data_IF_994365699075
#
_entry.id   IF_994365699075
#
_cell.length_a   1.000
_cell.length_b   1.000
_cell.length_c   1.000
_cell.angle_alpha   90.00
_cell.angle_beta   90.00
_cell.angle_gamma   90.00
#
_symmetry.space_group_name_H-M   'P 1'
#
loop_
_entity.id
_entity.type
_entity.pdbx_description
1 polymer ?
#
# COMPACT_ATOMS: atom_id res chain seq x y z
N UNK A 1 -0.39 -27.84 15.92
CA UNK A 1 0.64 -27.73 14.47
C UNK A 1 0.31 -28.69 13.83
N UNK A 2 0.93 -28.70 12.16
CA UNK A 2 0.75 -29.66 11.63
C UNK A 2 1.80 -30.82 12.00
N UNK A 3 1.75 -32.29 11.35
CA UNK A 3 2.73 -32.81 11.33
C UNK A 3 4.19 -32.50 10.48
N UNK A 4 3.81 -31.86 9.33
CA UNK A 4 5.48 -31.54 8.90
C UNK A 4 5.36 -29.99 9.17
N UNK A 5 5.09 -28.93 10.47
CA UNK A 5 5.23 -28.12 10.79
C UNK A 5 6.63 -28.23 12.09
N UNK A 6 6.27 -29.53 13.10
CA UNK A 6 6.64 -30.21 14.04
C UNK A 6 8.11 -30.75 13.17
N UNK A 7 7.87 -31.21 12.32
CA UNK A 7 9.08 -31.76 11.82
C UNK A 7 10.26 -30.81 11.32
N UNK A 8 9.61 -29.27 10.40
CA UNK A 8 10.27 -28.37 10.49
C UNK A 8 11.24 -27.29 11.60
N UNK A 9 10.25 -27.48 12.97
CA UNK A 9 10.87 -27.35 14.14
C UNK A 9 11.74 -28.33 14.64
N UNK A 10 12.04 -29.16 14.43
CA UNK A 10 12.72 -30.20 15.01
C UNK A 10 14.21 -30.02 14.04
N UNK A 11 14.07 -30.29 12.75
CA UNK A 11 15.28 -29.89 11.74
C UNK A 11 15.75 -28.33 12.09
N UNK A 12 15.00 -27.46 12.36
CA UNK A 12 15.58 -25.94 12.53
C UNK A 12 16.25 -26.47 14.20
N UNK A 13 15.96 -27.03 15.10
CA UNK A 13 16.48 -26.84 16.37
C UNK A 13 17.85 -28.28 16.43
N UNK A 14 17.82 -28.97 15.23
CA UNK A 14 19.08 -29.30 15.01
C UNK A 14 20.17 -29.00 14.57
N UNK A 15 19.45 -27.74 13.40
CA UNK A 15 20.54 -26.86 12.87
C UNK A 15 21.00 -25.51 12.87
N UNK A 16 20.12 -25.67 14.20
CA UNK A 16 20.92 -24.40 14.95
C UNK A 16 22.04 -24.96 16.31
N UNK A 17 21.59 -26.10 16.93
CA UNK A 17 22.70 -26.98 17.27
C UNK A 17 23.98 -27.45 16.72
N UNK A 18 24.23 -27.85 15.20
CA UNK A 18 24.85 -27.96 14.77
C UNK A 18 25.68 -26.45 14.69
N UNK A 19 24.93 -25.72 14.21
CA UNK A 19 25.67 -24.23 13.47
C UNK A 19 26.27 -23.36 14.87
N UNK A 20 25.61 -23.48 15.56
CA UNK A 20 26.15 -22.52 17.00
C UNK A 20 27.33 -23.27 17.28
N UNK A 21 27.49 -24.83 17.69
CA UNK A 21 28.59 -25.46 18.17
C UNK A 21 29.88 -25.23 17.03
N UNK A 22 30.21 -24.92 15.95
CA UNK A 22 30.76 -24.01 15.02
C UNK A 22 30.94 -22.90 14.53
N UNK A 23 30.76 -21.93 15.40
CA UNK A 23 30.50 -20.36 15.36
C UNK A 23 31.79 -19.87 16.13
N UNK A 24 32.22 -19.00 15.85
CA UNK A 24 33.45 -18.52 17.02
C UNK A 24 32.55 -17.87 18.05
N UNK A 25 33.34 -17.41 19.18
CA UNK A 25 32.84 -17.10 20.44
C UNK A 25 32.23 -15.65 20.21
N UNK A 26 31.13 -15.64 20.45
CA UNK A 26 30.24 -14.35 20.59
C UNK A 26 29.62 -13.79 19.60
N UNK A 27 29.75 -15.44 18.26
CA UNK A 27 28.72 -15.47 17.25
C UNK A 27 27.62 -16.83 17.67
N UNK A 28 26.06 -16.60 17.89
CA UNK A 28 25.19 -16.89 17.61
C UNK A 28 23.96 -16.87 16.40
N UNK A 29 23.61 -18.03 15.82
CA UNK A 29 22.18 -17.63 15.43
C UNK A 29 21.21 -17.91 15.70
N UNK A 30 19.99 -17.51 16.17
CA UNK A 30 18.81 -17.83 16.95
C UNK A 30 17.62 -18.01 16.31
N UNK A 31 16.69 -18.58 16.59
CA UNK A 31 15.66 -18.87 15.90
C UNK A 31 14.32 -17.68 16.32
N UNK A 32 13.97 -16.98 15.41
CA UNK A 32 13.33 -15.60 15.23
C UNK A 32 11.61 -15.85 14.85
N UNK A 33 11.21 -17.00 14.46
CA UNK A 33 9.92 -17.65 14.36
C UNK A 33 9.23 -18.54 13.20
N UNK A 34 8.37 -18.69 12.91
CA UNK A 34 8.15 -19.66 12.33
C UNK A 34 6.87 -19.33 11.30
N UNK A 35 6.97 -18.90 10.24
CA UNK A 35 5.15 -18.22 9.38
C UNK A 35 5.48 -19.49 8.59
N UNK A 36 3.65 -19.83 8.34
CA UNK A 36 3.29 -20.57 7.77
C UNK A 36 3.61 -20.33 6.51
N UNK A 37 3.39 -19.11 5.46
CA UNK A 37 3.49 -19.18 4.16
C UNK A 37 4.12 -17.48 4.28
N UNK A 38 4.88 -16.93 3.40
CA UNK A 38 5.39 -16.16 2.72
C UNK A 38 5.45 -15.50 1.09
N UNK A 39 5.55 -14.03 1.19
CA UNK A 39 5.58 -13.53 -0.18
C UNK A 39 7.02 -12.63 -0.55
N UNK A 40 7.41 -12.55 -1.24
CA UNK A 40 9.09 -11.87 -1.28
C UNK A 40 8.77 -11.31 -2.52
N UNK A 41 8.61 -10.08 -2.44
CA UNK A 41 8.61 -9.31 -3.97
C UNK A 41 10.15 -8.98 -4.47
N UNK A 42 11.05 -8.35 -3.22
CA UNK A 42 11.82 -7.84 -3.35
C UNK A 42 13.11 -7.93 -2.03
N UNK A 43 14.43 -7.13 -2.41
CA UNK A 43 15.32 -7.11 -1.00
C UNK A 43 14.50 -6.08 -0.38
N UNK A 44 14.60 -6.76 0.79
CA UNK A 44 13.80 -5.50 1.85
C UNK A 44 11.76 -5.51 1.79
N UNK A 45 11.45 -5.91 0.90
CA UNK A 45 10.06 -6.61 0.55
C UNK A 45 9.15 -7.54 0.71
N UNK A 46 8.54 -7.84 1.75
CA UNK A 46 7.70 -9.47 1.97
C UNK A 46 6.73 -8.74 2.97
N UNK A 47 5.63 -9.80 2.82
CA UNK A 47 4.73 -9.72 3.55
C UNK A 47 5.05 -11.32 4.04
N UNK A 48 4.85 -11.57 5.37
CA UNK A 48 4.34 -13.31 5.99
C UNK A 48 3.29 -13.26 7.11
N UNK A 49 3.01 -14.45 7.19
CA UNK A 49 1.60 -14.78 7.84
C UNK A 49 1.79 -15.56 9.22
N UNK A 50 1.34 -15.58 10.13
CA UNK A 50 1.19 -15.74 11.64
C UNK A 50 0.15 -16.07 12.18
N UNK A 51 -0.55 -16.61 12.51
CA UNK A 51 -2.18 -16.66 12.99
C UNK A 51 -3.02 -15.34 12.95
N UNK A 52 -3.18 -15.29 11.36
CA UNK A 52 -4.01 -14.37 10.46
C UNK A 52 -3.58 -13.34 10.55
N UNK A 53 -2.26 -12.30 11.42
CA UNK A 53 -1.53 -11.54 11.44
C UNK A 53 -0.52 -11.52 9.78
N UNK A 54 -0.93 -10.59 9.37
CA UNK A 54 0.34 -10.19 8.42
C UNK A 54 1.28 -9.34 8.95
N UNK A 55 2.86 -9.82 8.57
CA UNK A 55 4.01 -9.26 9.26
C UNK A 55 4.14 -8.57 7.58
N UNK A 56 4.40 -7.54 7.50
CA UNK A 56 4.92 -6.82 6.40
C UNK A 56 6.31 -5.67 6.40
N UNK A 57 7.00 -6.22 5.92
CA UNK A 57 8.54 -4.93 5.64
C UNK A 57 8.29 -4.22 4.25
N UNK A 58 8.64 -3.41 4.21
CA UNK A 58 9.06 -2.49 2.95
C UNK A 58 7.90 -2.11 1.99
N UNK A 59 6.43 -2.70 2.30
CA UNK A 59 5.50 -2.36 1.31
C UNK A 59 4.84 -1.31 1.57
N UNK A 60 4.04 -0.79 0.97
CA UNK A 60 2.70 0.56 1.15
C UNK A 60 2.16 0.65 2.52
N UNK A 61 1.75 -1.30 3.05
CA UNK A 61 0.89 -1.16 3.76
C UNK A 61 1.34 -0.90 5.37
N UNK A 62 3.03 -0.75 5.67
CA UNK A 62 3.07 0.11 6.89
C UNK A 62 3.78 1.88 6.42
N UNK A 63 3.62 2.02 4.91
CA UNK A 63 4.09 3.63 4.69
C UNK A 63 3.28 4.24 5.21
N UNK A 64 3.37 5.35 5.80
CA UNK A 64 2.46 6.59 6.61
C UNK A 64 2.01 7.65 5.59
N UNK A 65 2.83 7.83 4.58
CA UNK A 65 2.35 8.67 2.91
C UNK A 65 1.64 7.91 1.97
N UNK A 66 0.77 6.75 2.51
CA UNK A 66 0.22 6.32 1.49
C UNK A 66 -1.77 6.34 1.83
N UNK A 67 -2.55 6.49 1.24
CA UNK A 67 -3.95 6.86 1.34
C UNK A 67 -3.97 5.24 2.58
N UNK A 68 -5.14 5.03 3.51
CA UNK A 68 -5.89 4.12 4.07
C UNK A 68 -6.61 3.43 2.96
N UNK A 69 -7.18 3.70 1.73
CA UNK A 69 -7.55 2.82 0.67
C UNK A 69 -6.37 1.98 0.50
N UNK A 70 -5.73 2.51 0.32
CA UNK A 70 -4.38 1.29 -0.44
C UNK A 70 -3.73 0.45 0.52
N UNK A 71 -3.57 0.92 1.53
CA UNK A 71 -3.40 -0.25 2.61
C UNK A 71 -4.16 -1.33 2.97
N UNK A 72 -5.28 -0.79 3.17
CA UNK A 72 -6.41 -1.58 3.07
C UNK A 72 -6.89 -2.64 2.12
N UNK A 73 -6.78 -2.16 0.97
CA UNK A 73 -6.85 -3.21 -0.30
C UNK A 73 -5.12 -3.87 -0.05
N UNK A 74 -3.57 -3.25 -0.06
CA UNK A 74 -3.44 -4.22 -0.26
C UNK A 74 -3.27 -5.63 1.15
N UNK A 75 -3.35 -4.72 2.16
CA UNK A 75 -3.92 -6.00 3.41
C UNK A 75 -4.89 -6.82 3.10
N UNK A 76 -5.85 -6.90 2.29
CA UNK A 76 -7.13 -7.51 1.75
C UNK A 76 -6.34 -8.86 0.95
N UNK A 77 -6.20 -8.17 -0.63
CA UNK A 77 -4.89 -8.85 -1.26
C UNK A 77 -4.00 -9.98 -0.61
N UNK A 78 -3.18 -9.63 0.41
CA UNK A 78 -2.40 -9.96 1.01
C UNK A 78 -2.88 -11.35 1.98
N UNK A 79 -3.79 -11.04 2.22
CA UNK A 79 -4.59 -11.92 3.04
C UNK A 79 -5.33 -13.14 2.05
N UNK A 80 -6.15 -12.59 1.08
CA UNK A 80 -6.47 -13.61 0.40
C UNK A 80 -5.33 -14.51 -0.26
N UNK A 81 -4.32 -14.16 -0.69
CA UNK A 81 -3.20 -14.50 -1.08
C UNK A 81 -2.23 -15.90 0.35
N UNK A 82 -2.23 -15.43 1.44
CA UNK A 82 -1.44 -15.61 2.24
C UNK A 82 -2.01 -16.45 3.49
N UNK A 83 -3.43 -15.87 3.59
CA UNK A 83 -4.35 -17.05 4.34
C UNK A 83 -5.34 -18.04 3.70
N UNK A 84 -6.02 -17.42 2.26
CA UNK A 84 -7.04 -18.23 1.85
C UNK A 84 -6.17 -18.88 0.52
N UNK A 85 -5.03 -19.09 0.07
CA UNK A 85 -4.61 -19.16 -0.98
C UNK A 85 -5.37 -18.71 -2.50
N UNK A 86 -5.84 -17.75 -3.21
CA UNK A 86 -6.68 -17.40 -3.65
C UNK A 86 -5.85 -15.98 -4.21
N UNK A 87 -5.65 -16.27 -5.84
CA UNK A 87 -5.33 -14.97 -6.51
C UNK A 87 -6.38 -14.59 -6.95
N UNK A 88 -7.45 -15.41 -7.22
CA UNK A 88 -8.58 -15.00 -8.06
C UNK A 88 -9.44 -14.23 -6.61
N UNK A 89 -9.90 -14.52 -5.49
CA UNK A 89 -10.14 -13.54 -4.37
C UNK A 89 -9.82 -12.41 -4.41
N UNK A 90 -8.30 -12.16 -4.67
CA UNK A 90 -7.28 -10.97 -4.84
C UNK A 90 -7.73 -10.23 -5.50
N UNK A 91 -8.08 -11.08 -7.11
CA UNK A 91 -8.41 -9.92 -8.28
C UNK A 91 -9.96 -9.39 -7.77
N UNK A 92 -10.61 -10.55 -7.25
CA UNK A 92 -12.12 -9.85 -6.97
C UNK A 92 -11.94 -8.43 -6.32
N UNK A 93 -11.29 -8.31 -4.72
CA UNK A 93 -11.20 -7.54 -3.88
C UNK A 93 -10.42 -6.47 -4.53
N UNK A 94 -9.54 -6.16 -5.78
CA UNK A 94 -9.21 -5.13 -6.53
C UNK A 94 -10.35 -4.64 -7.51
N UNK A 95 -10.99 -5.22 -8.27
CA UNK A 95 -12.22 -4.74 -8.76
C UNK A 95 -13.35 -4.23 -8.02
N UNK A 96 -13.54 -4.54 -6.61
CA UNK A 96 -14.44 -4.13 -5.73
C UNK A 96 -14.10 -3.14 -5.69
N UNK A 97 -13.16 -2.57 -5.28
CA UNK A 97 -12.36 -1.27 -4.49
C UNK A 97 -12.24 -0.58 -5.62
N UNK A 98 -11.98 -0.65 -6.94
CA UNK A 98 -11.64 0.18 -8.10
C UNK A 98 -13.30 0.71 -8.00
N UNK A 99 -14.25 0.03 -8.37
CA UNK A 99 -15.41 0.07 -8.64
C UNK A 99 -15.87 1.55 -7.88
N UNK A 100 -15.55 0.81 -6.43
CA UNK A 100 -16.20 1.62 -4.92
C UNK A 100 -15.75 3.37 -5.32
N UNK A 101 -14.23 3.42 -5.70
CA UNK A 101 -13.65 4.28 -6.06
C UNK A 101 -14.01 5.09 -7.33
N UNK A 102 -14.31 4.48 -8.35
CA UNK A 102 -15.09 5.06 -9.26
C UNK A 102 -16.19 6.22 -9.00
N UNK A 103 -17.24 5.34 -8.43
CA UNK A 103 -18.77 5.64 -7.97
C UNK A 103 -18.63 6.22 -6.64
N UNK A 104 -17.38 7.12 -6.61
CA UNK A 104 -17.80 7.79 -5.09
C UNK A 104 -17.79 7.15 -3.49
N UNK A 105 -18.02 5.97 -3.75
CA UNK A 105 -18.32 5.24 -2.53
C UNK A 105 -17.23 5.00 -1.46
N UNK A 106 -16.69 5.76 -1.02
CA UNK A 106 -15.88 5.85 -0.30
C UNK A 106 -15.74 6.75 0.68
N UNK A 107 -15.56 6.90 1.82
CA UNK A 107 -15.34 7.78 3.01
C UNK A 107 -13.88 8.64 2.51
N UNK A 108 -14.01 9.89 3.32
CA UNK A 108 -12.76 10.76 2.98
C UNK A 108 -11.85 10.41 4.05
N UNK A 109 -11.53 10.00 4.82
CA UNK A 109 -10.75 9.24 5.82
C UNK A 109 -9.99 7.87 5.28
N UNK A 110 -10.51 7.53 4.45
CA UNK A 110 -10.03 6.22 3.33
C UNK A 110 -8.97 7.01 2.28
N UNK A 111 -9.12 8.44 1.74
CA UNK A 111 -8.60 8.88 0.84
C UNK A 111 -7.13 9.91 1.53
N UNK A 112 -7.33 10.57 2.44
CA UNK A 112 -6.10 11.16 3.25
C UNK A 112 -4.97 10.66 3.46
N UNK A 113 -4.00 11.00 2.82
CA UNK A 113 -2.78 11.11 2.75
C UNK A 113 -2.30 11.89 4.13
N UNK A 114 -0.83 11.33 4.58
CA UNK A 114 -0.12 11.87 6.09
C UNK A 114 1.20 12.08 5.33
N UNK A 115 1.43 13.16 4.97
CA UNK A 115 3.05 13.01 4.79
C UNK A 115 3.68 13.94 5.73
N UNK A 116 5.03 13.67 6.05
CA UNK A 116 6.03 14.97 7.38
C UNK A 116 6.42 15.54 6.78
N UNK A 117 6.66 17.03 6.92
CA UNK A 117 7.12 18.09 6.06
C UNK A 117 8.76 17.52 7.50
N UNK A 118 9.57 17.43 6.41
CA UNK A 118 11.11 16.82 6.83
C UNK A 118 12.30 18.35 6.51
N UNK A 119 11.89 19.23 5.79
CA UNK A 119 12.95 20.62 5.85
C UNK A 119 11.65 21.68 5.83
N UNK A 120 12.16 22.83 5.91
CA UNK A 120 11.75 24.41 5.74
C UNK A 120 11.40 24.18 4.25
N UNK A 121 9.58 24.48 3.91
CA UNK A 121 8.81 24.82 3.30
C UNK A 121 10.29 25.42 1.58
N UNK A 122 11.34 26.33 1.99
CA UNK A 122 11.63 27.22 0.99
C UNK A 122 13.03 25.95 0.34
N UNK A 123 13.25 25.09 1.13
CA UNK A 123 14.39 23.87 1.12
C UNK A 123 14.21 23.18 0.02
N UNK A 124 12.87 23.01 -0.48
CA UNK A 124 12.23 21.97 -1.05
C UNK A 124 12.82 22.36 -2.62
N UNK A 125 13.88 21.62 -3.25
CA UNK A 125 14.24 21.42 -4.54
C UNK A 125 12.58 21.33 -5.72
N UNK A 126 12.35 19.96 -5.23
CA UNK A 126 11.26 19.39 -5.71
C UNK A 126 9.95 19.79 -5.06
N UNK A 127 8.99 20.33 -5.68
CA UNK A 127 7.84 20.66 -4.85
C UNK A 127 6.52 19.75 -5.33
N UNK A 128 6.26 18.88 -4.19
CA UNK A 128 5.41 18.12 -4.06
C UNK A 128 4.35 18.00 -3.68
N UNK A 129 2.94 16.93 -3.82
CA UNK A 129 1.86 17.68 -3.20
C UNK A 129 1.76 17.93 -1.62
N UNK A 130 2.90 17.36 -0.90
CA UNK A 130 3.02 17.33 0.48
C UNK A 130 3.56 19.36 1.11
N UNK A 131 4.33 19.49 -0.21
CA UNK A 131 4.97 20.67 -0.10
C UNK A 131 3.80 21.81 -0.36
N UNK A 132 3.05 21.38 -1.57
CA UNK A 132 1.73 22.27 -1.99
C UNK A 132 0.73 22.56 -1.02
N UNK A 133 0.67 21.91 -0.31
CA UNK A 133 -0.58 21.31 0.59
C UNK A 133 -0.17 22.20 1.96
N UNK A 134 1.24 21.64 2.29
CA UNK A 134 1.69 22.56 3.12
C UNK A 134 1.59 24.48 3.22
N UNK A 135 1.94 24.75 1.54
CA UNK A 135 2.01 25.89 1.24
C UNK A 135 0.78 26.91 1.67
N UNK A 136 -0.70 26.27 1.27
CA UNK A 136 -1.85 26.58 0.96
C UNK A 136 -2.22 26.32 2.36
N UNK A 137 -2.12 25.75 3.16
CA UNK A 137 -1.60 25.96 5.02
C UNK A 137 -1.81 27.06 5.63
N UNK A 138 -0.42 27.13 5.20
CA UNK A 138 0.49 28.69 5.80
C UNK A 138 -0.72 29.68 4.95
N UNK A 139 -1.02 29.90 4.05
CA UNK A 139 -1.86 30.97 3.41
C UNK A 139 -3.36 31.09 4.01
N UNK A 140 -3.72 29.77 4.60
CA UNK A 140 -5.00 29.88 5.32
C UNK A 140 -4.56 30.47 6.61
N UNK A 141 -3.04 30.51 7.01
CA UNK A 141 -2.69 31.11 8.56
C UNK A 141 -2.65 29.99 9.64
N UNK A 142 -2.62 28.74 9.03
CA UNK A 142 -2.31 27.08 9.80
C UNK A 142 -1.06 27.33 9.73
N UNK A 143 -0.23 27.27 11.12
CA UNK A 143 0.99 26.28 11.12
C UNK A 143 1.45 25.15 10.68
N UNK A 144 2.76 25.66 10.04
CA UNK A 144 2.86 24.27 9.38
C UNK A 144 4.62 24.39 9.39
N UNK A 145 5.22 23.72 10.34
CA UNK A 145 6.79 23.70 10.38
C UNK A 145 7.24 22.48 10.21
N UNK A 146 8.98 22.66 10.30
CA UNK A 146 9.42 20.51 9.96
C UNK A 146 9.11 19.89 11.18
N UNK A 147 8.65 18.90 10.52
CA UNK A 147 8.19 18.12 11.66
C UNK A 147 6.74 17.77 11.70
N UNK A 148 5.95 18.78 11.23
CA UNK A 148 4.78 18.49 10.86
C UNK A 148 4.00 17.29 10.14
N UNK A 149 3.20 16.83 10.59
CA UNK A 149 2.30 15.79 9.57
C UNK A 149 1.30 17.04 8.88
N UNK A 150 1.50 16.98 7.71
CA UNK A 150 0.51 17.57 6.44
C UNK A 150 -0.72 16.58 6.20
N UNK A 151 -1.91 16.54 6.29
CA UNK A 151 -3.14 15.95 5.59
C UNK A 151 -3.74 16.53 4.55
N UNK A 152 -3.58 15.61 3.39
CA UNK A 152 -4.11 16.41 2.20
C UNK A 152 -4.89 14.99 1.22
N UNK A 153 -5.81 15.54 0.76
CA UNK A 153 -6.47 14.35 -0.79
C UNK A 153 -5.76 15.04 -2.15
N UNK A 154 -5.45 14.71 -2.92
CA UNK A 154 -5.79 14.76 -4.42
C UNK A 154 -6.72 15.02 -5.06
N UNK A 155 -7.26 16.03 -5.60
CA UNK A 155 -8.61 16.73 -5.82
C UNK A 155 -8.96 16.44 -7.45
N UNK A 156 -9.92 16.30 -8.37
CA UNK A 156 -10.21 15.98 -9.41
C UNK A 156 -9.68 17.60 -10.38
N UNK A 157 -9.15 17.80 -11.35
CA UNK A 157 -8.86 18.93 -11.70
C UNK A 157 -7.90 18.70 -12.90
N UNK A 158 -7.58 19.54 -13.93
CA UNK A 158 -6.25 19.59 -14.35
C UNK A 158 -4.57 20.21 -14.11
N UNK A 159 -4.00 20.05 -14.65
CA UNK A 159 -2.41 20.43 -14.42
C UNK A 159 -1.87 19.03 -13.57
N UNK A 160 -0.63 19.20 -12.87
CA UNK A 160 0.41 18.12 -12.60
C UNK A 160 -0.49 17.50 -10.85
N UNK A 161 -0.34 16.78 -10.47
CA UNK A 161 -0.79 16.46 -9.31
C UNK A 161 -0.48 17.04 -7.86
N UNK A 162 1.04 17.37 -7.84
CA UNK A 162 1.48 18.78 -6.83
C UNK A 162 0.14 19.32 -6.53
N UNK A 163 -0.20 19.98 -7.74
CA UNK A 163 -0.83 21.43 -7.84
C UNK A 163 -2.97 21.24 -7.04
N UNK A 164 -2.69 19.77 -7.31
CA UNK A 164 -4.15 18.85 -7.12
C UNK A 164 -4.32 18.42 -5.96
N UNK A 165 -3.03 19.24 -5.11
CA UNK A 165 -3.30 18.59 -3.62
C UNK A 165 -3.54 19.85 -2.57
N UNK A 166 -4.75 19.36 -2.17
CA UNK A 166 -5.35 20.31 -1.07
C UNK A 166 -5.42 19.54 0.63
N UNK A 167 -5.16 20.57 1.77
CA UNK A 167 -5.10 20.41 3.06
C UNK A 167 -6.69 19.88 2.96
N UNK A 168 -6.97 18.79 3.94
CA UNK A 168 -7.80 17.87 4.04
C UNK A 168 -9.13 19.02 4.60
N UNK A 169 -9.05 19.96 5.09
CA UNK A 169 -9.86 20.75 6.00
C UNK A 169 -10.12 22.22 4.95
N UNK A 170 -9.65 22.23 3.79
CA UNK A 170 -10.11 22.86 2.78
C UNK A 170 -10.50 22.13 1.24
N UNK A 171 -10.84 21.09 1.38
CA UNK A 171 -11.11 20.12 0.18
C UNK A 171 -13.06 19.71 0.35
N UNK A 172 -13.21 20.01 0.90
CA UNK A 172 -14.69 20.35 1.15
C UNK A 172 -15.46 20.17 -0.09
N UNK A 173 -16.49 19.69 -0.71
CA UNK A 173 -16.70 20.03 -2.16
C UNK A 173 -16.23 19.63 -3.20
N UNK A 174 -14.72 19.99 -2.98
CA UNK A 174 -13.83 19.68 -4.40
C UNK A 174 -14.01 18.59 -5.26
N UNK A 175 -14.05 17.44 -4.47
CA UNK A 175 -14.70 16.33 -5.15
C UNK A 175 -12.61 15.68 -5.31
N UNK A 176 -13.01 14.36 -4.70
CA UNK A 176 -11.06 13.69 -5.34
C UNK A 176 -11.05 13.02 -6.53
N UNK A 177 -10.05 13.06 -6.77
CA UNK A 177 -9.88 12.51 -8.28
C UNK A 177 -9.46 10.58 -8.36
N UNK A 178 -10.66 10.17 -8.30
CA UNK A 178 -10.59 8.41 -8.59
C UNK A 178 -9.64 7.81 -9.43
N UNK A 179 -9.12 8.61 -10.36
CA UNK A 179 -8.16 7.87 -11.10
C UNK A 179 -6.46 7.81 -10.89
N UNK A 180 -6.10 9.13 -9.60
CA UNK A 180 -4.93 9.39 -9.01
C UNK A 180 -5.31 8.40 -7.95
N UNK A 181 -6.37 7.84 -7.26
CA UNK A 181 -6.48 6.74 -6.25
C UNK A 181 -6.02 5.14 -6.91
N UNK A 182 -6.85 5.55 -7.61
CA UNK A 182 -7.27 4.27 -8.49
C UNK A 182 -5.26 3.60 -8.69
N UNK A 183 -5.07 4.67 -9.91
CA UNK A 183 -3.43 4.64 -10.55
C UNK A 183 -2.23 4.46 -9.29
N UNK A 184 -2.01 5.33 -8.71
CA UNK A 184 -1.24 5.64 -8.15
C UNK A 184 -0.87 5.17 -6.51
N UNK A 185 -2.82 4.95 -6.28
CA UNK A 185 -2.39 4.51 -4.73
C UNK A 185 -3.04 3.11 -4.66
N UNK A 186 -3.83 2.59 -5.42
CA UNK A 186 -4.51 0.63 -5.22
C UNK A 186 -3.49 0.12 -6.20
N UNK A 187 -3.49 0.60 -7.34
CA UNK A 187 -3.07 -0.57 -8.10
C UNK A 187 -1.70 0.25 -7.96
N UNK A 188 -0.55 0.88 -7.66
CA UNK A 188 0.62 0.76 -7.57
C UNK A 188 0.86 0.41 -6.30
N UNK A 189 -0.05 -0.17 -5.24
CA UNK A 189 0.29 -1.10 -3.86
C UNK A 189 0.35 -2.75 -4.09
N UNK A 190 -0.63 -2.69 -5.31
CA UNK A 190 -1.06 -4.28 -5.48
C UNK A 190 -0.31 -5.15 -6.67
N UNK A 191 0.00 -3.97 -7.74
CA UNK A 191 0.18 -4.58 -8.97
C UNK A 191 1.33 -5.55 -8.48
N UNK A 192 2.72 -4.93 -8.08
CA UNK A 192 3.74 -5.87 -7.97
C UNK A 192 3.55 -7.45 -7.27
N UNK A 193 2.57 -7.65 -6.59
CA UNK A 193 2.17 -8.73 -5.60
C UNK A 193 1.56 -9.72 -7.10
N UNK A 194 0.25 -8.81 -7.51
CA UNK A 194 0.11 -9.62 -8.79
C UNK A 194 0.51 -10.39 -9.56
N UNK A 195 1.56 -9.13 -10.28
CA UNK A 195 2.23 -9.64 -11.18
C UNK A 195 3.42 -10.72 -11.02
N UNK A 196 4.30 -10.61 -9.68
CA UNK A 196 5.01 -12.30 -9.17
C UNK A 196 4.13 -13.28 -8.88
N UNK A 197 2.78 -13.52 -9.41
CA UNK A 197 2.15 -14.22 -9.38
C UNK A 197 1.36 -14.70 -10.75
N UNK A 198 1.82 -13.87 -11.37
CA UNK A 198 1.61 -14.34 -13.15
C UNK A 198 1.08 -13.70 -14.11
N UNK A 199 0.13 -12.80 -13.09
CA UNK A 199 -1.26 -11.52 -13.85
C UNK A 199 -0.18 -10.72 -14.59
N UNK A 200 -0.75 -10.40 -15.76
CA UNK A 200 -0.03 -9.32 -16.56
C UNK A 200 0.01 -8.45 -16.68
N UNK A 201 0.33 -7.15 -17.47
CA UNK A 201 -0.23 -6.19 -17.20
C UNK A 201 -1.56 -5.62 -17.97
N UNK A 202 -1.78 -6.23 -18.70
CA UNK A 202 -3.06 -6.79 -18.95
C UNK A 202 -3.96 -6.94 -18.22
N UNK A 203 -3.98 -8.07 -17.62
CA UNK A 203 -4.90 -8.11 -16.39
C UNK A 203 -4.76 -7.33 -15.65
N UNK A 204 -4.13 -6.33 -15.50
CA UNK A 204 -3.91 -5.74 -14.40
C UNK A 204 -4.14 -3.83 -14.81
N UNK A 205 -4.07 -3.71 -16.12
CA UNK A 205 -4.85 -2.54 -17.07
C UNK A 205 -6.47 -2.80 -17.02
N UNK A 206 -7.04 -4.03 -17.38
CA UNK A 206 -8.19 -4.52 -17.14
C UNK A 206 -8.91 -4.18 -15.34
N UNK A 207 -8.28 -4.50 -14.24
CA UNK A 207 -8.60 -4.20 -13.25
C UNK A 207 -8.87 -2.63 -12.88
N UNK A 208 -7.84 -2.05 -13.17
CA UNK A 208 -8.13 -0.84 -13.07
C UNK A 208 -8.90 0.33 -14.52
N UNK A 209 -9.24 -0.03 -15.23
CA UNK A 209 -10.19 0.28 -16.47
C UNK A 209 -11.50 -0.07 -15.43
N UNK A 210 -11.87 -0.57 -14.68
CA UNK A 210 -13.29 -1.27 -14.51
C UNK A 210 -13.96 -2.03 -15.31
N UNK A 211 -15.05 -2.31 -15.64
CA UNK A 211 -16.10 -2.32 -16.51
C UNK A 211 -16.08 -1.23 -17.27
N UNK A 212 -15.66 -0.74 -18.07
CA UNK A 212 -16.30 0.46 -19.34
C UNK A 212 -17.44 0.05 -19.61
N UNK A 213 -18.89 0.47 -18.55
CA UNK A 213 -19.78 1.00 -19.66
C UNK A 213 -19.67 1.24 -20.57
N UNK A 214 -19.86 0.61 -21.78
CA UNK A 214 -19.76 0.51 -23.16
C UNK A 214 -21.12 1.63 -23.21
N UNK A 215 -21.42 3.14 -23.35
CA UNK A 215 -22.40 3.43 -23.63
C UNK A 215 -23.02 2.94 -24.87
N UNK A 216 -24.39 2.84 -24.74
CA UNK A 216 -25.25 2.20 -26.22
C UNK A 216 -24.81 2.93 -27.48
N UNK A 217 -23.97 4.27 -27.14
CA UNK A 217 -24.00 5.17 -28.41
C UNK A 217 -22.66 4.59 -29.01
N UNK A 218 -22.04 3.30 -28.77
CA UNK A 218 -20.84 2.66 -29.49
C UNK A 218 -21.36 1.54 -30.49
N UNK A 219 -22.78 1.62 -30.64
CA UNK A 219 -23.75 0.57 -30.93
C UNK A 219 -25.11 1.26 -32.29
N UNK A 220 -24.61 2.35 -32.12
CA UNK A 220 -25.84 3.24 -33.00
C UNK A 220 -24.83 3.99 -33.96
#
# INVERSE_FOLDING_TARGET
>A
MSKVEDEILSQVKRFLKHINSNLPEGMELEFEGFYRRGFFVTKKRYALIEDDTIVAKGLELVRRDWAPIAKKTQRKVLMAILRDGSPEKAREIIREVVGRIRRGDVELDDLVIHTQITRDLSEYKQIGPHVIAAKRSLEKGRRVERGSIVRYIIVKGRGPISQRAFPVEDAEGMGYDPDYYIENQVMAAVSRIMSSLGYSTEDMNSLSSGERQSSLDAFF
#
